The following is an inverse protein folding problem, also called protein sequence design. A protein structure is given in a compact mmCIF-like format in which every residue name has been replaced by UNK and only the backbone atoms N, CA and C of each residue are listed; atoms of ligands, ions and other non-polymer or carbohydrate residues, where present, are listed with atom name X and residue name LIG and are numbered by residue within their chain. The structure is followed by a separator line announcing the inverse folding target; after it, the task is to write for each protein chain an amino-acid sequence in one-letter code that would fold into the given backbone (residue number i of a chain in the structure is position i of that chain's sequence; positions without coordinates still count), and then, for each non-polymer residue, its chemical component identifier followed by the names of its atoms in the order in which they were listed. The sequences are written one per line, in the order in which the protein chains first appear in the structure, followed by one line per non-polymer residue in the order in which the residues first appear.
data_IF_396307367147
#
_entry.id   IF_396307367147
#
_cell.length_a   1.000
_cell.length_b   1.000
_cell.length_c   1.000
_cell.angle_alpha   90.00
_cell.angle_beta   90.00
_cell.angle_gamma   90.00
#
_symmetry.space_group_name_H-M   'P 1'
#
loop_
_entity.id
_entity.type
_entity.pdbx_description
1 polymer ?
#
# COMPACT_ATOMS: atom_id res chain seq x y z
N UNK A 1 20.26 -31.55 -17.46
CA UNK A 1 18.78 -31.58 -17.05
C UNK A 1 18.45 -30.45 -16.66
N UNK A 2 18.14 -29.24 -17.47
CA UNK A 2 17.91 -27.94 -17.21
C UNK A 2 16.68 -27.50 -17.09
N UNK A 3 16.78 -27.80 -15.76
CA UNK A 3 15.25 -27.32 -15.14
C UNK A 3 14.44 -25.94 -15.64
N UNK A 4 13.20 -26.28 -16.13
CA UNK A 4 12.21 -24.58 -16.62
C UNK A 4 13.12 -23.52 -16.35
N UNK A 5 13.73 -22.98 -17.19
CA UNK A 5 14.59 -21.51 -17.13
C UNK A 5 13.50 -20.58 -16.67
N UNK A 6 14.12 -19.65 -15.82
CA UNK A 6 13.29 -18.55 -15.08
C UNK A 6 12.33 -17.72 -16.07
N UNK A 7 12.50 -17.64 -17.37
CA UNK A 7 12.03 -17.23 -18.42
C UNK A 7 10.28 -17.69 -18.40
N UNK A 8 10.85 -19.34 -18.51
CA UNK A 8 8.89 -19.77 -18.52
C UNK A 8 8.16 -19.52 -17.49
N UNK A 9 8.52 -19.31 -16.23
CA UNK A 9 8.21 -18.72 -15.44
C UNK A 9 7.56 -17.29 -15.08
N UNK A 10 8.07 -17.10 -16.04
CA UNK A 10 7.68 -15.46 -16.03
C UNK A 10 6.43 -15.24 -17.91
N UNK A 11 6.57 -16.10 -18.47
CA UNK A 11 5.64 -16.54 -19.34
C UNK A 11 3.96 -16.81 -18.86
N UNK A 12 4.80 -18.45 -17.72
CA UNK A 12 3.51 -18.81 -17.46
C UNK A 12 3.00 -17.79 -16.48
N UNK A 13 3.13 -17.19 -15.54
CA UNK A 13 2.77 -15.91 -14.74
C UNK A 13 2.01 -15.26 -15.84
N UNK A 14 2.55 -14.46 -16.81
CA UNK A 14 1.78 -13.28 -17.60
C UNK A 14 0.27 -14.32 -18.47
N UNK A 15 0.32 -15.47 -18.79
CA UNK A 15 -0.73 -16.23 -18.96
C UNK A 15 -1.53 -16.64 -18.36
N UNK A 16 -1.57 -16.96 -16.92
CA UNK A 16 -1.85 -17.15 -16.00
C UNK A 16 -3.12 -16.15 -15.47
N UNK A 17 -2.11 -14.49 -15.05
CA UNK A 17 -2.76 -13.28 -15.44
C UNK A 17 -3.88 -12.77 -16.18
N UNK A 18 -3.68 -13.35 -17.27
CA UNK A 18 -4.45 -13.15 -18.55
C UNK A 18 -6.02 -13.76 -18.05
N UNK A 19 -5.80 -14.97 -17.55
CA UNK A 19 -6.89 -15.76 -17.83
C UNK A 19 -7.76 -15.68 -16.62
N UNK A 20 -7.16 -15.61 -15.62
CA UNK A 20 -7.90 -14.90 -14.26
C UNK A 20 -8.17 -13.25 -13.81
N UNK A 21 -7.58 -12.51 -15.06
CA UNK A 21 -7.61 -11.31 -14.76
C UNK A 21 -6.58 -10.51 -13.37
N UNK A 22 -6.13 -9.44 -13.38
CA UNK A 22 -5.74 -9.08 -12.31
C UNK A 22 -6.51 -8.16 -11.19
N UNK A 23 -8.01 -8.46 -11.38
CA UNK A 23 -9.37 -8.39 -10.15
C UNK A 23 -9.02 -9.57 -9.02
N UNK A 24 -9.41 -10.86 -9.77
CA UNK A 24 -8.81 -12.07 -8.90
C UNK A 24 -8.13 -12.28 -7.96
N UNK A 25 -6.43 -12.03 -8.86
CA UNK A 25 -5.35 -12.93 -8.60
C UNK A 25 -4.96 -11.85 -7.36
N UNK A 26 -5.22 -10.64 -7.67
CA UNK A 26 -5.05 -9.14 -6.30
C UNK A 26 -6.07 -9.28 -4.95
N UNK A 27 -7.06 -9.27 -4.95
CA UNK A 27 -7.72 -9.78 -3.51
C UNK A 27 -6.95 -11.19 -3.25
N UNK A 28 -6.61 -12.49 -3.77
CA UNK A 28 -6.43 -13.64 -3.31
C UNK A 28 -5.08 -13.48 -2.70
N UNK A 29 -3.90 -12.54 -3.65
CA UNK A 29 -2.72 -12.13 -3.35
C UNK A 29 -2.82 -11.45 -1.72
N UNK A 30 -4.01 -10.20 -2.05
CA UNK A 30 -3.78 -9.62 -0.68
C UNK A 30 -4.18 -10.44 0.57
N UNK A 31 -5.28 -11.64 0.56
CA UNK A 31 -5.78 -12.29 1.55
C UNK A 31 -4.14 -13.02 1.61
N UNK A 32 -3.75 -13.77 0.45
CA UNK A 32 -2.73 -14.81 1.25
C UNK A 32 -1.23 -13.65 1.62
N UNK A 33 -1.05 -12.72 1.36
CA UNK A 33 -0.24 -11.75 1.72
C UNK A 33 -0.67 -11.35 3.74
N UNK A 34 -2.00 -11.26 3.51
CA UNK A 34 -2.17 -10.93 5.09
C UNK A 34 -1.68 -11.96 6.19
N UNK A 35 -2.06 -13.39 5.41
CA UNK A 35 -1.89 -14.92 6.24
C UNK A 35 -0.42 -14.81 6.17
N UNK A 36 0.09 -14.59 5.27
CA UNK A 36 1.95 -14.98 5.51
C UNK A 36 2.19 -14.13 6.71
N UNK A 37 1.78 -12.53 6.41
CA UNK A 37 2.44 -11.63 6.98
C UNK A 37 2.28 -12.02 8.49
N UNK A 38 0.60 -12.43 9.41
CA UNK A 38 0.53 -12.78 10.62
C UNK A 38 1.15 -13.87 10.54
N UNK A 39 1.57 -14.78 10.03
CA UNK A 39 2.09 -15.72 10.64
C UNK A 39 4.03 -15.81 10.61
N UNK A 40 4.15 -14.71 9.98
CA UNK A 40 5.71 -13.87 10.14
C UNK A 40 5.59 -13.62 11.05
N UNK A 41 4.99 -12.59 11.42
CA UNK A 41 5.16 -11.57 12.88
C UNK A 41 4.62 -12.59 14.11
N UNK A 42 3.42 -13.34 14.40
CA UNK A 42 3.65 -14.57 14.96
C UNK A 42 5.09 -15.47 15.19
N UNK A 43 5.86 -15.35 14.29
CA UNK A 43 7.04 -16.41 14.51
C UNK A 43 7.90 -15.27 15.00
N UNK A 44 8.08 -13.84 14.50
CA UNK A 44 9.27 -13.16 14.76
C UNK A 44 8.62 -12.40 16.59
N UNK A 45 7.79 -12.71 16.64
CA UNK A 45 7.18 -12.24 18.16
C UNK A 45 7.90 -13.23 19.12
N UNK A 46 7.91 -14.71 19.08
CA UNK A 46 8.61 -15.61 19.53
C UNK A 46 10.11 -15.73 20.02
N UNK A 47 10.67 -14.55 19.00
CA UNK A 47 12.46 -14.78 18.94
C UNK A 47 12.79 -13.34 19.48
N UNK A 48 11.59 -12.09 19.53
CA UNK A 48 12.80 -10.96 19.55
C UNK A 48 11.66 -10.01 20.52
N UNK A 49 11.64 -9.29 21.18
CA UNK A 49 10.90 -7.99 22.10
C UNK A 49 10.75 -6.85 20.75
N UNK A 50 9.45 -6.38 20.42
CA UNK A 50 8.80 -5.87 19.96
C UNK A 50 9.36 -4.51 18.91
N UNK A 51 9.44 -5.22 17.74
CA UNK A 51 9.85 -3.17 16.69
C UNK A 51 8.47 -2.97 16.70
N UNK A 52 8.31 -2.08 17.46
CA UNK A 52 6.91 -0.83 16.92
C UNK A 52 6.73 -1.19 15.63
N UNK A 53 5.26 -1.68 15.22
CA UNK A 53 4.63 -1.88 13.97
C UNK A 53 4.43 -0.19 13.36
N UNK A 54 5.12 -0.42 12.62
CA UNK A 54 5.22 1.02 11.13
C UNK A 54 3.71 1.39 11.37
N UNK A 55 3.38 2.88 11.55
CA UNK A 55 2.38 3.47 11.77
C UNK A 55 1.88 3.73 10.67
N UNK A 56 0.64 3.43 9.77
CA UNK A 56 0.45 4.08 8.38
C UNK A 56 0.37 5.64 8.67
N UNK A 57 1.19 6.60 8.28
CA UNK A 57 1.15 7.91 8.44
C UNK A 57 0.14 8.46 7.70
N UNK A 58 -0.99 8.46 8.28
CA UNK A 58 -2.28 9.32 8.39
C UNK A 58 -1.75 10.35 7.65
N UNK A 59 -2.21 10.74 6.15
CA UNK A 59 -2.16 11.52 5.51
C UNK A 59 -3.15 12.98 5.62
N UNK A 60 -3.37 13.37 6.97
CA UNK A 60 -3.96 14.56 7.61
C UNK A 60 -3.25 15.41 6.55
N UNK A 61 -3.90 15.71 5.35
CA UNK A 61 -4.20 16.70 3.94
C UNK A 61 -4.56 17.63 4.64
N UNK A 62 -4.60 18.93 5.38
CA UNK A 62 -4.92 19.65 5.56
C UNK A 62 -6.60 19.91 5.33
N UNK A 63 -7.54 19.71 6.34
CA UNK A 63 -8.59 20.65 6.95
C UNK A 63 -8.89 21.65 5.73
N UNK A 64 -9.63 21.87 4.37
CA UNK A 64 -9.60 22.97 3.83
C UNK A 64 -10.30 24.04 4.44
N UNK A 65 -9.90 24.66 5.36
CA UNK A 65 -9.88 26.46 6.03
C UNK A 65 -9.92 27.16 5.31
N UNK A 66 -11.06 28.13 4.79
CA UNK A 66 -10.82 29.17 4.62
C UNK A 66 -10.68 29.64 3.27
N UNK A 67 -12.01 28.89 2.41
CA UNK A 67 -12.63 29.66 1.46
C UNK A 67 -13.26 31.55 2.18
N UNK A 68 -12.63 32.62 2.20
CA UNK A 68 -12.77 33.59 2.38
C UNK A 68 -12.52 34.66 1.05
N UNK A 69 -13.38 35.20 0.47
CA UNK A 69 -13.01 36.24 -0.42
C UNK A 69 -12.99 37.32 -0.01
N UNK A 70 -11.83 38.29 0.27
CA UNK A 70 -11.80 39.80 -0.06
C UNK A 70 -12.75 40.78 0.57
N UNK A 71 -12.44 41.87 1.47
CA UNK A 71 -11.79 43.33 0.49
C UNK A 71 -11.48 44.01 1.43
N UNK A 72 -10.28 44.79 0.78
CA UNK A 72 -9.94 46.10 0.77
C UNK A 72 -9.44 46.75 2.36
N UNK A 73 -8.12 46.82 2.34
CA UNK A 73 -7.53 47.81 2.82
C UNK A 73 -7.78 49.24 2.08
N UNK A 74 -8.98 49.75 2.64
CA UNK A 74 -8.59 51.67 2.25
C UNK A 74 -8.60 52.59 3.42
N UNK A 75 -7.88 52.53 4.12
CA UNK A 75 -8.00 53.67 5.29
C UNK A 75 -6.31 54.18 4.99
N UNK A 76 -6.54 55.67 4.50
CA UNK A 76 -7.19 57.04 4.72
C UNK A 76 -6.59 57.62 5.37
N UNK A 77 -5.23 58.44 5.16
CA UNK A 77 -4.74 59.40 5.48
C UNK A 77 -5.62 60.60 6.66
N UNK A 78 -5.21 60.85 7.69
CA UNK A 78 -6.17 61.97 8.05
C UNK A 78 -5.09 62.06 9.56
#
# INVERSE_FOLDING_TARGET
MGGVSIWHWIVVGVIVMLLFGRGKVSELMGDVAKGIKSFKKGMAEDETPPPSAATPVDPKIIDAQATNPAPAKAETKA
#
